data_IF_709933806745
#
_entry.id   IF_709933806745
#
_cell.length_a   1.000
_cell.length_b   1.000
_cell.length_c   1.000
_cell.angle_alpha   90.00
_cell.angle_beta   90.00
_cell.angle_gamma   90.00
#
_symmetry.space_group_name_H-M   'P 1'
#
loop_
_entity.id
_entity.type
_entity.pdbx_description
1 polymer ?
#
# COMPACT_ATOMS: atom_id res chain seq x y z
N UNK A 1 24.16 -0.71 -1.06
CA UNK A 1 23.02 -0.39 -1.35
C UNK A 1 22.54 -0.27 -0.39
N UNK A 2 23.02 1.35 0.23
CA UNK A 2 22.35 1.37 1.58
C UNK A 2 21.12 2.09 2.13
N UNK A 3 20.09 0.99 1.83
CA UNK A 3 19.03 1.13 2.58
C UNK A 3 19.14 0.86 3.70
N UNK A 4 18.34 1.76 4.77
CA UNK A 4 18.73 1.77 6.28
C UNK A 4 19.45 2.81 6.66
N UNK A 5 19.10 4.12 5.93
CA UNK A 5 20.11 5.16 7.46
C UNK A 5 18.36 6.11 8.50
N UNK A 6 18.22 5.64 9.18
CA UNK A 6 17.34 6.48 10.64
C UNK A 6 16.15 6.35 11.14
N UNK A 7 15.33 5.37 10.37
CA UNK A 7 14.16 5.26 10.68
C UNK A 7 14.46 4.32 11.76
N UNK A 8 13.46 4.57 12.85
CA UNK A 8 13.69 3.97 14.27
C UNK A 8 11.86 4.24 14.96
N UNK A 9 11.61 3.27 15.88
CA UNK A 9 10.66 3.85 16.37
C UNK A 9 10.51 4.52 17.68
N UNK A 10 9.57 5.55 18.03
CA UNK A 10 9.28 6.44 18.91
C UNK A 10 8.71 5.66 19.63
N UNK A 11 9.39 5.96 21.42
CA UNK A 11 8.76 5.68 22.44
C UNK A 11 7.24 5.65 22.61
N UNK A 12 6.41 4.41 22.12
CA UNK A 12 5.01 4.15 22.54
C UNK A 12 4.69 3.51 21.19
N UNK A 13 5.47 3.89 20.46
CA UNK A 13 4.97 3.15 18.66
C UNK A 13 6.00 1.88 18.17
N UNK A 14 5.06 1.48 17.72
CA UNK A 14 5.48 -0.06 17.27
C UNK A 14 6.06 0.45 15.40
N UNK A 15 6.13 2.23 15.09
CA UNK A 15 6.17 2.31 13.92
C UNK A 15 7.57 3.60 14.00
N UNK A 16 8.19 2.75 12.45
CA UNK A 16 9.60 3.40 12.16
C UNK A 16 9.77 4.05 11.27
N UNK A 17 10.06 5.22 12.25
CA UNK A 17 9.67 6.72 11.47
C UNK A 17 11.44 7.73 11.52
N UNK A 18 11.23 8.50 11.08
CA UNK A 18 12.48 9.39 11.00
C UNK A 18 12.74 10.65 12.18
N UNK A 19 13.48 9.42 13.51
CA UNK A 19 13.31 10.29 14.58
C UNK A 19 13.87 11.62 14.60
N UNK A 20 15.17 12.22 13.85
CA UNK A 20 15.58 13.23 13.56
C UNK A 20 15.27 14.44 12.95
N UNK A 21 14.10 13.98 12.52
CA UNK A 21 13.09 15.02 11.66
C UNK A 21 11.98 15.83 12.81
N UNK A 22 11.87 16.99 12.28
CA UNK A 22 10.43 17.69 13.07
C UNK A 22 9.29 16.46 13.61
N UNK A 23 8.31 16.61 14.46
CA UNK A 23 7.60 16.15 14.84
C UNK A 23 7.39 14.32 14.54
N UNK A 24 8.43 13.70 14.94
CA UNK A 24 8.37 12.22 14.78
C UNK A 24 7.07 11.61 15.27
N UNK A 25 6.78 12.03 16.05
CA UNK A 25 5.24 11.49 16.68
C UNK A 25 4.32 11.78 15.92
N UNK A 26 3.94 12.65 15.65
CA UNK A 26 2.73 13.43 14.08
C UNK A 26 3.23 12.23 13.07
N UNK A 27 4.42 11.77 12.73
CA UNK A 27 4.88 10.84 11.50
C UNK A 27 4.32 9.33 11.71
N UNK A 28 4.48 8.98 13.34
CA UNK A 28 4.46 7.77 13.39
C UNK A 28 3.03 7.51 13.60
N UNK A 29 2.11 8.71 14.25
CA UNK A 29 0.55 8.56 13.96
C UNK A 29 0.02 8.39 12.48
N UNK A 30 0.39 9.19 11.77
CA UNK A 30 0.33 8.91 9.81
C UNK A 30 0.45 7.68 9.76
N UNK A 31 1.32 7.34 10.04
CA UNK A 31 1.96 5.26 9.55
C UNK A 31 1.57 4.91 10.08
N UNK A 32 0.65 4.51 11.31
CA UNK A 32 -0.11 3.93 12.41
C UNK A 32 -1.40 4.03 11.58
N UNK A 33 -2.12 5.48 10.89
CA UNK A 33 -3.18 5.33 10.09
C UNK A 33 -3.59 4.33 8.96
N UNK A 34 -2.16 4.73 8.18
CA UNK A 34 -2.00 4.18 6.68
C UNK A 34 -1.89 2.72 7.18
N UNK A 35 -1.41 2.11 8.49
CA UNK A 35 -0.85 0.39 8.15
C UNK A 35 -2.43 -0.11 8.57
N UNK A 36 -3.65 0.36 9.34
CA UNK A 36 -4.99 0.64 9.99
C UNK A 36 -5.80 0.28 8.60
N UNK A 37 -5.83 1.34 7.78
CA UNK A 37 -6.11 1.35 6.40
C UNK A 37 -5.93 0.39 5.70
N UNK A 38 -4.59 -0.01 5.51
CA UNK A 38 -3.81 -1.26 4.85
C UNK A 38 -4.43 -2.81 5.43
N UNK A 39 -4.98 -2.79 7.16
CA UNK A 39 -5.41 -3.76 7.21
C UNK A 39 -7.02 -3.97 7.19
N UNK A 40 -7.52 -2.75 7.06
CA UNK A 40 -9.26 -3.01 7.01
C UNK A 40 -9.45 -3.26 5.35
N UNK A 41 -8.71 -2.91 4.44
CA UNK A 41 -8.22 -3.19 3.34
C UNK A 41 -8.50 -4.42 3.04
N UNK A 42 -7.42 -5.19 3.32
CA UNK A 42 -6.98 -6.25 3.33
C UNK A 42 -8.18 -7.43 4.12
N UNK A 43 -8.46 -7.27 5.10
CA UNK A 43 -9.59 -8.16 6.00
C UNK A 43 -11.23 -7.89 5.16
N UNK A 44 -11.30 -6.57 4.47
CA UNK A 44 -12.84 -6.60 3.92
C UNK A 44 -12.02 -7.51 2.69
N UNK A 45 -11.48 -7.52 1.56
CA UNK A 45 -11.27 -8.08 0.48
C UNK A 45 -11.24 -10.03 0.88
N UNK A 46 -10.33 -10.21 1.87
CA UNK A 46 -10.31 -11.43 2.50
C UNK A 46 -11.57 -11.83 2.97
N UNK A 47 -12.75 -11.32 3.49
CA UNK A 47 -13.70 -11.62 3.75
C UNK A 47 -14.79 -11.85 2.28
N UNK A 48 -15.07 -11.15 1.87
CA UNK A 48 -15.15 -11.21 0.32
C UNK A 48 -14.52 -11.80 -0.79
N UNK A 49 -13.81 -12.53 -0.32
CA UNK A 49 -13.24 -12.85 -2.10
C UNK A 49 -12.25 -14.51 -1.51
N UNK A 50 -12.17 -14.68 0.09
CA UNK A 50 -12.01 -15.98 0.16
C UNK A 50 -13.03 -17.46 0.46
N UNK A 51 -13.74 -17.14 0.87
CA UNK A 51 -15.01 -17.92 0.82
C UNK A 51 -15.44 -17.37 2.46
N UNK A 52 -14.55 -17.14 3.23
CA UNK A 52 -14.43 -16.91 5.08
C UNK A 52 -13.46 -18.21 5.32
N UNK A 53 -12.55 -18.28 4.60
CA UNK A 53 -11.58 -18.60 5.13
C UNK A 53 -10.44 -18.18 6.55
N UNK A 54 -10.94 -16.92 6.31
CA UNK A 54 -10.45 -16.02 6.90
C UNK A 54 -11.20 -14.91 8.13
N UNK A 55 -12.24 -15.78 8.62
CA UNK A 55 -13.57 -15.19 8.85
C UNK A 55 -13.24 -14.61 10.10
N UNK A 56 -12.44 -15.26 11.02
CA UNK A 56 -12.05 -14.19 12.68
C UNK A 56 -10.52 -13.35 12.10
N UNK A 57 -10.32 -12.45 12.51
CA UNK A 57 -9.00 -11.05 12.14
C UNK A 57 -7.90 -12.21 11.97
N UNK A 58 -7.40 -12.47 11.03
CA UNK A 58 -6.24 -13.19 10.86
C UNK A 58 -4.66 -12.63 11.86
N UNK A 59 -4.71 -13.81 12.28
CA UNK A 59 -3.51 -13.32 13.66
C UNK A 59 -2.17 -13.35 12.50
N UNK A 60 -1.22 -12.46 12.72
CA UNK A 60 -0.57 -11.84 11.66
C UNK A 60 0.53 -12.54 11.42
N UNK A 61 0.45 -13.98 12.01
CA UNK A 61 1.49 -14.91 10.71
C UNK A 61 0.88 -15.84 9.98
N UNK A 62 0.42 -15.25 9.09
CA UNK A 62 -0.60 -15.54 7.92
C UNK A 62 0.53 -16.53 6.96
N UNK A 63 1.89 -16.85 6.98
CA UNK A 63 2.50 -17.68 5.93
C UNK A 63 2.05 -19.66 6.65
N UNK A 64 1.89 -19.49 8.07
CA UNK A 64 1.65 -20.97 8.56
C UNK A 64 0.22 -21.41 8.52
N UNK A 65 -0.57 -20.50 8.62
CA UNK A 65 -2.16 -20.64 8.34
C UNK A 65 -2.01 -21.27 6.57
N UNK A 66 -1.51 -20.45 5.98
CA UNK A 66 -2.09 -20.25 4.62
C UNK A 66 -1.15 -21.47 4.23
N UNK A 67 0.09 -22.17 4.48
CA UNK A 67 1.03 -22.97 4.13
C UNK A 67 -0.15 -24.44 4.31
N UNK A 68 -0.90 -24.41 5.47
CA UNK A 68 -1.63 -25.56 5.59
C UNK A 68 -2.47 -25.59 4.98
N UNK A 69 -3.58 -23.89 4.25
CA UNK A 69 -4.69 -24.40 3.70
C UNK A 69 -4.36 -24.89 2.41
N UNK A 70 -3.00 -24.69 1.95
CA UNK A 70 -2.64 -25.25 0.26
C UNK A 70 -2.66 -26.21 0.48
N UNK A 71 -2.24 -26.88 1.85
CA UNK A 71 -1.69 -28.70 1.62
C UNK A 71 -3.11 -29.07 1.68
N UNK A 72 -4.04 -28.83 2.04
CA UNK A 72 -5.78 -29.15 1.99
C UNK A 72 -6.34 -28.57 1.02
N UNK A 73 -6.17 -28.11 -0.10
CA UNK A 73 -6.97 -28.01 -0.92
C UNK A 73 -6.51 -28.13 -2.22
N UNK A 74 -5.70 -28.79 -3.12
CA UNK A 74 -5.66 -28.59 -4.20
C UNK A 74 -6.04 -27.79 -5.62
N UNK A 75 -7.48 -28.06 -5.68
CA UNK A 75 -8.22 -27.35 -6.62
C UNK A 75 -7.94 -26.22 -6.80
N UNK A 76 -7.81 -25.29 -6.34
CA UNK A 76 -7.71 -23.77 -6.02
C UNK A 76 -7.05 -23.05 -7.56
N UNK A 77 -6.43 -24.15 -8.54
CA UNK A 77 -5.64 -23.86 -9.70
C UNK A 77 -6.58 -24.04 -10.86
N UNK A 78 -8.02 -24.48 -10.87
CA UNK A 78 -9.22 -24.53 -12.21
C UNK A 78 -10.24 -24.28 -12.09
N UNK A 79 -10.82 -23.08 -11.52
CA UNK A 79 -11.80 -21.87 -11.40
C UNK A 79 -11.98 -20.97 -12.46
N UNK A 80 -12.60 -21.09 -13.52
CA UNK A 80 -12.92 -19.92 -14.32
C UNK A 80 -13.80 -18.83 -13.53
N UNK A 81 -13.23 -18.00 -12.64
CA UNK A 81 -13.96 -17.39 -11.89
C UNK A 81 -14.01 -15.72 -12.05
N UNK A 82 -14.96 -15.42 -12.34
CA UNK A 82 -15.06 -13.80 -12.25
C UNK A 82 -14.35 -13.06 -11.26
N UNK A 83 -14.05 -13.52 -9.85
CA UNK A 83 -12.80 -12.63 -9.07
C UNK A 83 -12.10 -13.76 -9.36
N UNK A 84 -10.97 -14.44 -9.93
CA UNK A 84 -10.02 -14.99 -9.44
C UNK A 84 -8.69 -14.01 -9.36
N UNK A 85 -8.99 -13.07 -10.07
CA UNK A 85 -8.26 -11.88 -9.76
C UNK A 85 -8.08 -10.98 -8.31
N UNK A 86 -8.80 -10.90 -7.95
CA UNK A 86 -9.33 -10.56 -6.57
C UNK A 86 -8.98 -11.33 -5.61
N UNK A 87 -9.10 -12.81 -5.80
CA UNK A 87 -8.66 -13.74 -5.10
C UNK A 87 -7.22 -14.05 -4.87
N UNK A 88 -6.33 -13.68 -6.01
CA UNK A 88 -4.72 -13.98 -5.92
C UNK A 88 -4.13 -13.17 -5.60
N UNK A 89 -4.74 -11.63 -5.51
CA UNK A 89 -4.05 -10.90 -4.75
C UNK A 89 -4.51 -10.27 -3.51
N UNK A 90 -5.84 -11.02 -3.03
CA UNK A 90 -5.93 -10.97 -1.48
C UNK A 90 -5.57 -12.20 -0.95
N UNK A 91 -4.95 -12.69 -1.54
CA UNK A 91 -4.07 -14.30 -0.84
C UNK A 91 -2.49 -13.33 -1.13
N UNK A 92 -2.19 -12.50 -1.77
CA UNK A 92 -0.80 -12.46 -1.98
C UNK A 92 -0.80 -11.47 -0.94
N UNK A 93 -1.68 -10.48 -0.72
CA UNK A 93 -1.57 -8.80 0.39
C UNK A 93 -1.77 -9.80 1.83
N UNK A 94 -2.73 -10.68 1.67
CA UNK A 94 -2.60 -11.98 3.31
C UNK A 94 -1.10 -12.24 3.54
N UNK A 95 -0.38 -12.88 2.49
CA UNK A 95 0.55 -13.20 2.83
C UNK A 95 2.41 -12.39 3.06
N UNK A 96 1.96 -11.25 2.34
CA UNK A 96 3.05 -10.33 2.18
C UNK A 96 3.64 -8.38 2.63
N UNK A 97 2.02 -8.81 3.42
CA UNK A 97 1.90 -7.17 4.26
C UNK A 97 2.19 -7.67 5.31
N UNK A 98 2.67 -6.74 6.00
CA UNK A 98 3.22 -7.08 7.25
C UNK A 98 3.57 -5.68 7.82
N UNK A 99 2.61 -4.94 9.33
CA UNK A 99 3.07 -3.89 9.85
C UNK A 99 3.94 -3.24 9.93
N UNK A 100 5.31 -4.28 10.66
CA UNK A 100 6.39 -4.27 10.82
C UNK A 100 7.50 -3.65 9.67
N UNK A 101 7.01 -3.74 8.60
CA UNK A 101 7.89 -3.88 7.24
C UNK A 101 7.42 -2.86 6.68
N UNK A 102 6.21 -1.70 7.04
CA UNK A 102 6.05 -0.10 7.21
C UNK A 102 6.56 0.45 7.47
N UNK A 103 7.48 1.57 6.84
CA UNK A 103 8.71 2.14 7.28
C UNK A 103 8.50 3.99 6.78
N UNK A 104 9.06 4.94 7.60
CA UNK A 104 8.67 5.79 6.63
C UNK A 104 10.52 5.73 6.03
N UNK A 105 9.96 6.40 4.40
CA UNK A 105 11.35 6.70 3.93
C UNK A 105 12.43 7.46 4.00
N UNK A 106 13.73 7.75 4.32
CA UNK A 106 14.40 8.85 4.21
C UNK A 106 14.04 10.14 2.84
N UNK A 107 13.35 11.44 3.52
CA UNK A 107 13.45 12.26 2.42
C UNK A 107 14.87 12.89 1.81
N UNK A 108 15.97 12.02 2.53
CA UNK A 108 17.06 12.83 1.82
C UNK A 108 17.67 11.62 1.19
N UNK A 109 17.38 10.39 1.23
CA UNK A 109 18.10 9.03 0.59
C UNK A 109 16.82 9.04 -1.21
N UNK A 110 17.84 8.67 -1.91
CA UNK A 110 17.53 7.79 -3.11
C UNK A 110 16.50 8.60 -3.97
N UNK A 111 15.92 8.46 -5.60
CA UNK A 111 14.86 9.22 -6.34
C UNK A 111 13.82 8.51 -5.89
N UNK A 112 13.68 7.27 -5.46
CA UNK A 112 11.94 6.54 -5.47
C UNK A 112 11.55 7.96 -4.00
N UNK A 113 10.43 7.97 -4.52
CA UNK A 113 9.35 8.64 -3.29
C UNK A 113 8.69 7.81 -1.88
N UNK A 114 8.47 6.33 -2.74
CA UNK A 114 8.10 5.41 -1.95
C UNK A 114 8.17 3.99 -2.81
N UNK A 115 8.36 2.87 -2.22
CA UNK A 115 8.82 1.92 -2.52
C UNK A 115 8.23 0.56 -1.47
N UNK A 116 8.32 -0.48 -2.58
CA UNK A 116 7.79 -1.79 -1.79
C UNK A 116 9.35 -3.16 -2.47
N UNK A 117 10.04 -2.97 -1.65
CA UNK A 117 11.51 -4.02 -1.81
C UNK A 117 11.13 -5.68 -1.50
N UNK A 118 11.04 -6.73 -2.59
CA UNK A 118 10.84 -7.66 -2.60
C UNK A 118 9.46 -7.92 -2.35
N UNK A 119 9.14 -7.32 -2.49
CA UNK A 119 7.02 -7.72 -2.43
C UNK A 119 6.50 -8.00 -1.31
N UNK A 120 7.26 -7.24 -0.16
CA UNK A 120 6.65 -6.82 1.07
C UNK A 120 7.95 -6.56 2.59
N UNK A 121 8.87 -7.35 2.28
CA UNK A 121 10.06 -7.29 2.49
C UNK A 121 10.18 -5.85 3.57
N UNK A 122 10.06 -4.92 2.93
CA UNK A 122 9.99 -3.20 3.20
C UNK A 122 8.73 -2.45 2.39
N UNK A 123 7.75 -2.06 3.52
CA UNK A 123 7.31 -1.04 2.66
C UNK A 123 7.45 0.76 3.04
N UNK A 124 8.15 1.56 2.10
CA UNK A 124 8.90 2.33 2.42
C UNK A 124 8.19 3.82 2.03
N UNK A 125 7.07 5.06 2.59
CA UNK A 125 6.27 5.93 2.67
C UNK A 125 7.08 6.79 2.93
N UNK A 126 7.56 8.06 1.77
CA UNK A 126 7.73 9.55 1.87
C UNK A 126 6.70 10.24 2.56
N UNK A 127 7.03 10.39 3.77
CA UNK A 127 5.83 11.01 4.89
C UNK A 127 6.07 12.56 4.15
N UNK A 128 6.95 13.08 4.25
CA UNK A 128 7.33 14.46 4.25
C UNK A 128 8.35 14.71 2.58
N UNK A 129 7.08 15.99 2.69
CA UNK A 129 7.25 16.85 1.33
C UNK A 129 8.98 17.40 1.45
N UNK A 130 9.73 17.22 -0.03
CA UNK A 130 11.37 17.29 -0.52
C UNK A 130 11.56 18.12 -1.07
N UNK A 131 10.33 19.17 -1.53
CA UNK A 131 10.65 20.47 -2.70
C UNK A 131 11.01 21.52 -1.93
N UNK A 132 10.46 22.18 -0.98
CA UNK A 132 10.62 23.25 -0.27
C UNK A 132 11.95 23.17 0.63
N UNK A 133 12.26 22.26 1.28
CA UNK A 133 13.65 21.98 2.25
C UNK A 133 13.05 22.17 3.90
N UNK A 134 11.38 22.20 3.64
CA UNK A 134 11.11 22.43 5.08
C UNK A 134 10.35 21.05 5.72
N UNK A 135 10.38 20.25 5.11
CA UNK A 135 10.02 18.59 5.46
C UNK A 135 8.50 18.33 5.85
N UNK A 136 7.66 19.39 5.55
CA UNK A 136 6.42 19.40 6.62
C UNK A 136 6.15 17.63 5.96
N UNK A 137 4.90 17.39 6.61
CA UNK A 137 4.34 16.22 6.52
C UNK A 137 3.13 16.54 5.50
N UNK A 138 3.09 15.55 4.31
CA UNK A 138 1.97 15.13 3.48
C UNK A 138 0.63 15.49 4.29
N UNK A 139 -0.25 15.96 3.22
CA UNK A 139 -1.68 15.68 3.92
C UNK A 139 -2.05 13.86 3.79
N UNK A 140 -2.94 13.78 4.93
CA UNK A 140 -3.61 11.80 4.60
C UNK A 140 -4.30 11.65 3.42
N UNK A 141 -5.37 12.67 2.62
CA UNK A 141 -5.62 11.69 1.58
C UNK A 141 -4.41 11.55 0.53
N UNK A 142 -3.26 12.29 0.21
CA UNK A 142 -2.13 11.88 -0.54
C UNK A 142 -1.53 10.71 -0.19
N UNK A 143 -1.14 10.52 0.80
CA UNK A 143 -0.73 9.67 1.89
C UNK A 143 -1.51 8.41 1.56
N UNK A 144 -2.69 8.36 1.61
CA UNK A 144 -3.66 7.35 1.47
C UNK A 144 -3.46 6.40 0.00
N UNK A 145 -3.40 7.40 -0.61
CA UNK A 145 -3.34 6.75 -2.00
C UNK A 145 -1.89 6.58 -2.65
N UNK A 146 -1.21 7.24 -2.03
CA UNK A 146 0.56 6.10 -2.59
C UNK A 146 0.17 5.32 -1.57
N UNK A 147 -0.17 4.88 -0.48
CA UNK A 147 0.22 3.56 0.25
C UNK A 147 -0.82 2.98 -0.44
N UNK A 148 -2.11 2.90 -0.88
CA UNK A 148 -3.14 2.16 -1.66
C UNK A 148 -2.11 1.50 -2.93
N UNK A 149 -1.24 2.66 -3.64
CA UNK A 149 0.03 2.09 -4.61
C UNK A 149 0.70 1.62 -4.16
N UNK A 150 1.30 1.11 -3.41
CA UNK A 150 2.02 0.65 -2.81
C UNK A 150 1.62 -0.86 -2.18
N UNK A 151 0.35 -1.05 -1.56
CA UNK A 151 -0.10 -1.65 -1.30
C UNK A 151 -0.53 -2.62 -2.87
N UNK A 152 -0.84 -2.17 -3.91
CA UNK A 152 -0.84 -2.60 -5.03
C UNK A 152 0.26 -3.26 -5.79
N UNK A 153 1.73 -2.82 -5.65
CA UNK A 153 2.55 -3.51 -5.65
C UNK A 153 3.07 -5.01 -4.77
N UNK A 154 2.86 -4.97 -3.88
CA UNK A 154 2.99 -6.25 -2.58
C UNK A 154 2.04 -7.64 -3.49
N UNK A 155 0.60 -7.09 -3.72
CA UNK A 155 -0.84 -7.78 -4.07
C UNK A 155 -0.25 -8.18 -5.82
N UNK A 156 0.46 -7.58 -6.25
CA UNK A 156 0.67 -7.56 -7.59
C UNK A 156 1.82 -8.24 -8.08
N UNK A 157 1.87 -9.53 -8.78
CA UNK A 157 3.30 -10.04 -9.41
C UNK A 157 4.26 -9.79 -10.16
N UNK A 158 3.84 -9.21 -10.85
CA UNK A 158 4.65 -8.25 -12.22
C UNK A 158 5.44 -7.31 -11.20
N UNK A 159 6.23 -6.50 -12.15
CA UNK A 159 6.81 -5.26 -11.51
C UNK A 159 6.49 -4.54 -12.45
N UNK A 160 6.47 -2.89 -11.49
CA UNK A 160 6.42 -1.93 -12.77
C UNK A 160 5.20 -1.91 -12.66
N UNK A 161 4.58 -0.70 -13.70
CA UNK A 161 3.20 -0.09 -13.51
C UNK A 161 2.39 -0.56 -15.08
N UNK A 162 2.59 -2.39 -15.50
CA UNK A 162 1.97 -2.83 -15.92
C UNK A 162 0.62 -2.49 -16.67
N UNK A 163 -0.63 -3.16 -17.41
CA UNK A 163 -1.52 -3.19 -17.38
C UNK A 163 -2.59 -4.29 -16.14
N UNK A 164 -1.66 -5.09 -15.43
CA UNK A 164 -2.21 -5.82 -14.34
C UNK A 164 -1.95 -4.71 -13.36
N UNK A 165 -0.97 -3.92 -13.19
CA UNK A 165 -0.69 -3.48 -11.97
C UNK A 165 -1.74 -2.45 -11.76
N UNK A 166 -2.15 -1.96 -13.08
CA UNK A 166 -3.38 -0.80 -12.62
C UNK A 166 -4.50 -1.25 -12.69
N UNK A 167 -4.74 -2.79 -13.13
CA UNK A 167 -6.23 -3.07 -12.41
C UNK A 167 -6.19 -3.84 -11.32
N UNK A 168 -5.01 -4.11 -10.60
CA UNK A 168 -5.03 -4.64 -9.26
C UNK A 168 -5.34 -2.63 -8.36
N UNK A 169 -4.43 -2.13 -8.75
CA UNK A 169 -4.79 -0.41 -7.80
C UNK A 169 -5.91 -0.31 -7.90
N UNK A 170 -6.71 -0.36 -9.28
CA UNK A 170 -8.18 0.07 -9.23
C UNK A 170 -9.36 -0.79 -8.42
N UNK A 171 -8.49 -2.52 -8.23
CA UNK A 171 -9.69 -3.15 -7.55
C UNK A 171 -9.16 -2.81 -5.75
N UNK A 172 -8.47 -2.20 -5.74
CA UNK A 172 -7.74 -1.86 -4.74
C UNK A 172 -8.80 -0.68 -3.66
N UNK A 173 -8.10 0.06 -4.74
CA UNK A 173 -9.13 1.52 -4.36
C UNK A 173 -10.85 1.74 -4.64
N UNK A 174 -11.23 0.52 -5.04
CA UNK A 174 -12.69 0.18 -5.28
C UNK A 174 -13.13 -0.66 -3.98
N UNK A 175 -12.36 -1.45 -3.43
CA UNK A 175 -12.23 -2.16 -2.41
C UNK A 175 -12.66 -1.26 -0.82
N UNK A 176 -11.64 -0.58 -1.15
CA UNK A 176 -11.22 1.03 -0.01
C UNK A 176 -12.23 1.67 0.20
N UNK A 177 -13.08 2.49 -1.26
CA UNK A 177 -14.00 2.67 -1.45
C UNK A 177 -15.58 1.92 -0.76
N UNK A 178 -15.71 1.20 -1.11
CA UNK A 178 -16.84 0.28 -0.45
C UNK A 178 -16.71 0.29 1.02
N UNK A 179 -15.49 0.34 1.79
CA UNK A 179 -15.64 0.24 3.42
C UNK A 179 -15.21 1.95 3.97
N UNK A 180 -15.33 2.97 3.17
CA UNK A 180 -15.47 4.20 3.44
C UNK A 180 -14.32 5.22 3.56
N UNK A 181 -13.23 4.54 2.74
CA UNK A 181 -12.14 5.02 2.58
C UNK A 181 -11.85 6.31 1.86
N UNK A 182 -11.95 7.69 1.54
CA UNK A 182 -12.35 8.53 0.62
C UNK A 182 -11.22 8.46 -0.27
N UNK A 183 -11.33 8.70 -1.75
CA UNK A 183 -10.71 8.70 -2.90
C UNK A 183 -10.24 10.38 -3.32
N UNK A 184 -8.83 10.68 -3.06
CA UNK A 184 -8.98 11.87 -3.88
C UNK A 184 -9.02 12.21 -5.34
N UNK A 185 -10.30 12.74 -6.10
CA UNK A 185 -10.79 13.38 -7.31
C UNK A 185 -9.30 14.23 -7.54
N UNK A 186 -8.30 13.95 -7.92
CA UNK A 186 -7.30 14.83 -8.26
C UNK A 186 -7.19 15.77 -9.44
N UNK A 187 -8.79 15.24 -10.47
CA UNK A 187 -9.07 16.54 -11.52
C UNK A 187 -10.31 17.49 -10.71
N UNK A 188 -10.44 17.44 -9.59
CA UNK A 188 -11.10 18.83 -9.14
C UNK A 188 -10.74 18.89 -8.14
N UNK A 189 -9.79 18.38 -7.02
CA UNK A 189 -8.57 19.02 -5.90
C UNK A 189 -7.89 20.12 -6.46
N UNK A 190 -7.59 19.81 -7.76
CA UNK A 190 -5.60 20.37 -8.38
C UNK A 190 -5.28 19.66 -7.85
N UNK A 191 -3.75 19.06 -9.16
CA UNK A 191 -3.31 18.59 -9.15
C UNK A 191 -2.01 18.76 -7.55
N UNK A 192 -1.96 17.20 -7.10
CA UNK A 192 -1.11 17.35 -5.97
C UNK A 192 0.47 17.10 -5.86
N UNK A 193 1.33 17.36 -5.39
CA UNK A 193 2.58 17.15 -5.41
C UNK A 193 3.10 16.43 -4.30
N UNK A 194 3.17 15.00 -4.59
CA UNK A 194 4.00 13.94 -3.49
C UNK A 194 5.54 13.82 -4.07
N UNK A 195 6.46 14.36 -3.16
CA UNK A 195 7.77 14.40 -2.94
C UNK A 195 8.65 14.73 -4.76
N UNK A 196 7.54 15.82 -5.17
CA UNK A 196 8.47 15.67 -6.48
C UNK A 196 7.40 15.34 -7.52
N UNK A 197 6.61 14.79 -7.31
CA UNK A 197 5.88 14.21 -8.81
C UNK A 197 4.17 14.91 -8.47
N UNK A 198 4.05 15.25 -9.67
CA UNK A 198 2.81 15.47 -9.43
C UNK A 198 1.58 14.15 -10.31
N UNK A 199 0.93 14.16 -9.01
CA UNK A 199 -0.34 13.46 -8.80
C UNK A 199 -1.66 13.75 -9.47
N UNK A 200 -2.12 13.34 -10.72
CA UNK A 200 -3.07 14.31 -11.57
C UNK A 200 -4.07 13.51 -11.80
N UNK A 201 -4.11 12.19 -11.29
CA UNK A 201 -5.31 10.95 -11.70
C UNK A 201 -5.51 10.12 -10.82
N UNK A 202 -6.51 9.40 -10.54
CA UNK A 202 -7.25 8.53 -9.78
C UNK A 202 -7.80 7.35 -10.54
N UNK A 203 -7.20 5.87 -10.71
CA UNK A 203 -7.47 5.01 -11.94
C UNK A 203 -9.14 4.64 -11.14
N UNK A 204 -9.53 5.05 -9.56
CA UNK A 204 -10.56 4.45 -9.08
C UNK A 204 -12.00 5.60 -10.40
N UNK A 205 -11.56 6.85 -10.81
CA UNK A 205 -12.59 7.47 -11.77
C UNK A 205 -12.56 7.58 -13.19
N UNK A 206 -11.50 6.54 -13.13
CA UNK A 206 -11.17 6.79 -14.54
C UNK A 206 -11.97 5.39 -15.38
N UNK A 207 -12.88 5.80 -16.81
CA UNK A 207 -13.28 4.57 -17.05
C UNK A 207 -12.70 3.80 -18.27
N UNK A 208 -11.01 4.41 -18.50
CA UNK A 208 -10.39 3.75 -19.26
C UNK A 208 -9.46 3.19 -18.22
N UNK A 209 -8.46 1.79 -18.13
CA UNK A 209 -7.48 1.06 -17.71
C UNK A 209 -6.12 1.88 -18.24
N UNK A 210 -6.29 3.28 -17.39
CA UNK A 210 -5.13 4.07 -18.34
C UNK A 210 -4.07 3.66 -17.92
N UNK A 211 -3.12 3.54 -18.33
CA UNK A 211 -1.43 4.24 -17.72
C UNK A 211 -1.68 4.95 -17.19
N UNK A 212 -2.03 5.24 -16.15
CA UNK A 212 -1.67 6.82 -15.39
C UNK A 212 -0.17 6.82 -15.36
N UNK A 213 -0.17 8.13 -15.81
CA UNK A 213 1.26 8.89 -15.85
C UNK A 213 1.50 8.86 -14.19
N UNK A 214 2.13 8.24 -13.78
CA UNK A 214 2.70 8.39 -12.76
C UNK A 214 4.31 8.07 -13.19
N UNK A 215 4.85 9.37 -12.97
CA UNK A 215 6.56 8.87 -13.42
C UNK A 215 6.79 7.47 -12.81
N UNK A 216 7.83 7.00 -13.81
CA UNK A 216 8.69 5.50 -13.12
C UNK A 216 9.15 5.04 -12.24
N UNK A 217 8.64 6.66 -10.88
CA UNK A 217 10.15 6.81 -10.28
C UNK A 217 9.21 7.17 -9.13
N UNK A 218 7.93 6.69 -9.00
CA UNK A 218 7.37 6.75 -7.38
C UNK A 218 7.81 5.94 -6.60
#
# INVERSE_FOLDING_TARGET
MRVFTGARDVDGSDFKVQTHLENPEDAAELLGELDEMCKAIISHMAKKYTGGIYTEEPELNPKKAYDRAMRESPDFVQIPDRNARARIITRNLLHRYDSGNLVENDPQGTKNTSFVLKKGEIMAICLRERQTGNKHLHELPILQFVTMHELAHIGTLDHGHNPSFWKNFKLILQEAAEIGYLLPDFKIMKPQTYCGIKVTQNPYYSSIDLQIIAPSDV
#
